data_IF_235946612485
#
_entry.id   IF_235946612485
#
_cell.length_a   1.000
_cell.length_b   1.000
_cell.length_c   1.000
_cell.angle_alpha   90.00
_cell.angle_beta   90.00
_cell.angle_gamma   90.00
#
_symmetry.space_group_name_H-M   'P 1'
#
loop_
_entity.id
_entity.type
_entity.pdbx_description
1 polymer ?
#
# COMPACT_ATOMS: atom_id res chain seq x y z
N UNK A 1 14.52 21.94 -1.63
CA UNK A 1 13.92 20.10 -2.60
C UNK A 1 12.71 19.75 -2.20
N UNK A 2 11.41 19.55 -2.96
CA UNK A 2 10.50 19.34 -2.87
C UNK A 2 10.55 17.28 -3.13
N UNK A 3 10.19 16.56 -1.59
CA UNK A 3 10.43 15.19 -1.77
C UNK A 3 9.09 14.70 -3.06
N UNK A 4 9.76 14.04 -3.68
CA UNK A 4 8.24 13.33 -4.59
C UNK A 4 7.68 12.41 -3.80
N UNK A 5 6.28 12.52 -3.76
CA UNK A 5 5.48 11.49 -3.41
C UNK A 5 5.71 10.36 -2.87
N UNK A 6 5.70 9.49 -2.10
CA UNK A 6 6.36 8.50 -1.76
C UNK A 6 5.26 7.78 -2.53
N UNK A 7 5.50 6.57 -3.84
CA UNK A 7 4.41 5.98 -4.34
C UNK A 7 4.48 4.42 -3.33
N UNK A 8 3.54 3.67 -3.72
CA UNK A 8 3.53 2.06 -2.59
C UNK A 8 3.21 1.64 -3.74
N UNK A 9 4.05 0.45 -4.73
CA UNK A 9 3.55 -0.67 -5.25
C UNK A 9 2.77 -1.69 -4.83
N UNK A 10 1.30 -1.52 -5.49
CA UNK A 10 0.36 -2.95 -4.40
C UNK A 10 -0.13 -3.96 -5.99
N UNK A 11 -0.05 -5.09 -5.46
CA UNK A 11 -1.00 -6.00 -6.34
C UNK A 11 -2.14 -6.63 -5.86
N UNK A 12 -3.26 -6.63 -6.98
CA UNK A 12 -4.56 -7.40 -6.63
C UNK A 12 -5.18 -8.47 -7.39
N UNK A 13 -5.95 -9.08 -7.12
CA UNK A 13 -6.55 -10.27 -7.40
C UNK A 13 -7.71 -10.51 -7.02
N UNK A 14 -8.84 -10.67 -7.83
CA UNK A 14 -10.20 -10.72 -7.35
C UNK A 14 -10.44 -12.52 -7.04
N UNK A 15 -11.03 -12.87 -5.78
CA UNK A 15 -11.28 -13.93 -5.80
C UNK A 15 -12.37 -14.56 -6.45
N UNK A 16 -12.41 -15.61 -7.32
CA UNK A 16 -13.43 -15.91 -7.59
C UNK A 16 -14.68 -17.07 -7.21
N UNK A 17 -14.60 -17.44 -6.00
CA UNK A 17 -15.76 -17.36 -4.65
C UNK A 17 -16.08 -16.44 -4.19
N UNK A 18 -15.51 -15.46 -3.80
CA UNK A 18 -16.45 -14.77 -2.73
C UNK A 18 -16.65 -13.05 -3.73
N UNK A 19 -15.36 -13.27 -4.81
CA UNK A 19 -15.91 -11.66 -5.58
C UNK A 19 -14.94 -10.61 -5.20
N UNK A 20 -14.40 -10.94 -4.11
CA UNK A 20 -13.40 -9.68 -3.44
C UNK A 20 -12.43 -9.63 -3.89
N UNK A 21 -11.29 -8.68 -3.24
CA UNK A 21 -10.00 -8.39 -4.27
C UNK A 21 -9.00 -9.08 -3.10
N UNK A 22 -8.38 -9.66 -3.18
CA UNK A 22 -7.13 -10.17 -2.23
C UNK A 22 -6.40 -8.37 -2.64
N UNK A 23 -5.88 -7.61 -2.15
CA UNK A 23 -4.62 -6.34 -2.31
C UNK A 23 -3.48 -6.72 -1.32
N UNK A 24 -2.11 -6.76 -1.62
CA UNK A 24 -1.26 -7.05 -0.94
C UNK A 24 -0.20 -5.32 -1.40
N UNK A 25 0.60 -5.53 -0.32
CA UNK A 25 1.66 -4.46 -0.64
C UNK A 25 2.87 -5.42 -1.10
N UNK A 26 3.56 -4.45 -2.34
CA UNK A 26 4.47 -4.85 -2.65
C UNK A 26 5.99 -4.60 -1.90
N UNK A 27 6.38 -4.69 -1.45
CA UNK A 27 8.17 -4.01 -1.22
C UNK A 27 9.23 -5.01 -1.29
N UNK A 28 10.03 -4.67 -2.68
CA UNK A 28 11.26 -5.23 -3.39
C UNK A 28 12.20 -5.60 -1.56
N UNK A 29 11.78 -4.74 -0.59
CA UNK A 29 12.64 -5.53 0.62
C UNK A 29 12.71 -6.83 1.51
N UNK A 30 10.51 -6.85 1.12
CA UNK A 30 10.20 -8.51 1.44
C UNK A 30 11.31 -9.19 0.93
N UNK A 31 12.28 -10.04 0.95
CA UNK A 31 13.01 -11.17 0.94
C UNK A 31 12.27 -12.18 1.21
N UNK A 32 11.85 -13.56 0.84
CA UNK A 32 11.17 -14.43 1.94
C UNK A 32 12.02 -14.68 2.97
N UNK A 33 13.16 -14.54 3.70
CA UNK A 33 14.27 -15.08 4.44
C UNK A 33 14.48 -13.38 5.54
N UNK A 34 14.08 -12.40 5.40
CA UNK A 34 13.67 -11.25 5.67
C UNK A 34 13.03 -10.99 7.17
N UNK A 35 13.31 -10.90 8.09
CA UNK A 35 13.26 -10.58 9.67
C UNK A 35 12.14 -9.68 9.77
N UNK A 36 11.63 -8.99 9.21
CA UNK A 36 10.74 -7.78 8.66
C UNK A 36 9.65 -8.39 8.18
N UNK A 37 8.54 -9.23 9.01
CA UNK A 37 7.54 -10.40 8.82
C UNK A 37 6.48 -9.86 8.39
N UNK A 38 5.96 -8.58 8.22
CA UNK A 38 4.97 -8.05 7.64
C UNK A 38 4.25 -7.79 6.28
N UNK A 39 4.06 -8.91 5.62
CA UNK A 39 3.46 -8.82 4.56
C UNK A 39 1.66 -7.93 4.74
N UNK A 40 1.25 -6.80 4.22
CA UNK A 40 0.05 -6.32 4.87
C UNK A 40 -0.74 -6.72 3.75
N UNK A 41 -1.85 -7.75 3.60
CA UNK A 41 -2.98 -8.08 3.05
C UNK A 41 -4.55 -7.40 3.60
N UNK A 42 -4.73 -7.30 3.01
CA UNK A 42 -6.22 -6.42 2.53
C UNK A 42 -7.34 -6.77 1.54
N UNK A 43 -8.02 -7.37 2.11
CA UNK A 43 -9.67 -8.26 1.68
C UNK A 43 -10.55 -7.13 1.59
N UNK A 44 -11.08 -7.02 0.30
CA UNK A 44 -11.66 -5.60 -0.27
C UNK A 44 -12.58 -6.14 -1.14
N UNK A 45 -13.88 -5.47 -0.62
CA UNK A 45 -14.90 -5.33 -2.27
C UNK A 45 -14.05 -4.86 -3.26
N UNK A 46 -15.26 -5.37 -4.44
CA UNK A 46 -14.97 -4.14 -5.31
C UNK A 46 -15.33 -2.64 -4.97
N UNK A 47 -15.87 -2.14 -4.29
CA UNK A 47 -16.20 -1.04 -3.95
C UNK A 47 -14.93 0.18 -3.86
N UNK A 48 -13.73 -0.74 -3.67
CA UNK A 48 -12.53 -0.16 -3.02
C UNK A 48 -11.63 1.05 -4.46
N UNK A 49 -12.42 0.15 -5.75
CA UNK A 49 -11.87 1.63 -6.76
C UNK A 49 -12.29 2.72 -6.80
N UNK A 50 -13.22 2.82 -6.11
CA UNK A 50 -13.46 4.30 -5.37
C UNK A 50 -12.01 5.29 -5.45
N UNK A 51 -11.09 4.46 -4.07
CA UNK A 51 -9.85 5.19 -3.81
C UNK A 51 -9.25 5.33 -5.22
N UNK A 52 -9.18 4.26 -6.37
CA UNK A 52 -8.13 4.36 -7.58
C UNK A 52 -9.13 4.67 -8.46
N UNK A 53 -9.34 5.56 -9.25
CA UNK A 53 -10.45 6.35 -10.06
C UNK A 53 -9.70 5.72 -11.35
N UNK A 54 -8.32 5.74 -11.59
CA UNK A 54 -7.44 5.31 -12.30
C UNK A 54 -7.89 4.33 -13.05
N UNK A 55 -8.45 3.54 -12.31
CA UNK A 55 -7.94 2.04 -12.57
C UNK A 55 -9.41 1.50 -13.09
N UNK A 56 -8.98 0.52 -14.20
CA UNK A 56 -10.34 -0.08 -14.92
C UNK A 56 -11.60 -1.22 -13.91
N UNK A 57 -12.59 -0.55 -13.38
CA UNK A 57 -13.59 -1.37 -12.54
C UNK A 57 -13.84 -3.02 -12.56
N UNK A 58 -12.83 -3.25 -13.98
CA UNK A 58 -13.90 -4.87 -14.63
C UNK A 58 -12.31 -5.10 -14.55
N UNK A 59 -10.95 -4.88 -13.90
CA UNK A 59 -9.73 -5.67 -13.65
C UNK A 59 -9.68 -6.64 -12.76
N UNK A 60 -9.68 -7.87 -13.25
CA UNK A 60 -9.73 -9.24 -12.49
C UNK A 60 -8.30 -9.08 -11.37
N UNK A 61 -6.92 -9.00 -12.39
CA UNK A 61 -5.88 -8.65 -11.20
C UNK A 61 -5.05 -7.57 -12.15
N UNK A 62 -3.87 -7.02 -11.31
CA UNK A 62 -2.92 -6.49 -11.41
C UNK A 62 -1.80 -5.92 -10.37
N UNK A 63 -0.68 -5.42 -11.12
CA UNK A 63 0.00 -4.51 -10.14
C UNK A 63 0.03 -3.18 -10.62
N UNK A 64 -0.02 -2.33 -9.41
CA UNK A 64 0.13 -0.71 -9.90
C UNK A 64 0.69 -0.03 -8.59
N UNK A 65 1.13 0.90 -9.25
CA UNK A 65 1.42 1.92 -7.78
C UNK A 65 0.31 2.75 -7.69
N UNK A 66 0.22 3.16 -6.08
CA UNK A 66 -0.56 4.22 -5.56
C UNK A 66 0.26 5.09 -4.23
N UNK A 67 -0.28 6.35 -4.00
CA UNK A 67 0.33 7.07 -3.08
C UNK A 67 0.21 6.53 -2.38
N UNK A 68 0.34 7.45 -0.77
CA UNK A 68 0.41 6.79 0.67
C UNK A 68 -1.11 7.00 1.08
N UNK A 69 -1.72 7.95 1.14
CA UNK A 69 -3.10 8.52 0.62
C UNK A 69 -4.23 7.61 0.37
N UNK A 70 -3.54 6.80 -0.81
CA UNK A 70 -4.54 5.78 -1.14
C UNK A 70 -4.43 4.50 -0.53
N UNK A 71 -3.04 3.83 -0.39
CA UNK A 71 -3.09 3.20 0.66
C UNK A 71 -3.61 2.88 1.84
N UNK A 72 -3.24 4.44 2.33
CA UNK A 72 -4.60 4.22 4.19
C UNK A 72 -5.86 4.16 3.39
N UNK A 73 -6.35 4.72 2.99
CA UNK A 73 -7.72 5.01 2.21
C UNK A 73 -8.27 3.41 1.89
N UNK A 74 -7.25 2.40 1.56
CA UNK A 74 -8.12 1.15 1.06
C UNK A 74 -6.98 0.24 2.44
N UNK A 75 -6.28 0.94 3.51
CA UNK A 75 -7.01 0.15 4.74
C UNK A 75 -5.03 -0.57 4.93
N UNK A 76 -4.45 0.25 4.43
CA UNK A 76 -2.87 -0.22 4.42
C UNK A 76 -2.19 0.91 5.61
N UNK A 77 -1.05 0.06 6.98
CA UNK A 77 -0.77 0.77 7.64
C UNK A 77 0.65 1.17 7.11
N UNK A 78 0.43 2.84 6.48
CA UNK A 78 1.68 3.44 5.76
C UNK A 78 2.43 4.11 7.36
N UNK A 79 3.86 3.64 7.13
CA UNK A 79 4.50 4.62 8.16
C UNK A 79 4.92 6.08 8.03
N UNK A 80 4.26 6.51 8.65
CA UNK A 80 4.82 8.62 8.66
C UNK A 80 5.96 8.57 9.09
N UNK A 81 6.82 8.53 8.21
CA UNK A 81 8.31 9.60 8.38
C UNK A 81 8.12 10.31 9.41
N UNK A 82 8.33 10.61 10.38
CA UNK A 82 8.17 11.66 11.66
C UNK A 82 9.14 11.52 11.53
N UNK A 83 9.70 13.38 10.58
CA UNK A 83 10.91 13.78 11.13
C UNK A 83 11.21 14.27 12.78
N UNK A 84 12.11 12.84 13.43
CA UNK A 84 12.22 13.47 14.46
C UNK A 84 13.16 14.48 14.82
N UNK A 85 13.13 15.91 14.79
CA UNK A 85 13.75 17.14 15.17
C UNK A 85 14.11 16.91 16.63
N UNK A 86 15.77 16.26 16.36
CA UNK A 86 17.03 15.87 17.61
C UNK A 86 16.52 17.52 17.93
N UNK A 87 16.53 18.11 18.40
CA UNK A 87 16.81 19.42 19.53
C UNK A 87 18.24 18.52 20.37
N UNK A 88 19.23 18.88 19.89
CA UNK A 88 20.43 19.36 20.75
C UNK A 88 19.93 19.97 22.22
N UNK A 89 19.70 19.23 22.92
CA UNK A 89 19.55 20.29 24.23
C UNK A 89 20.58 19.97 24.70
N UNK A 90 21.66 21.00 24.58
CA UNK A 90 22.82 21.50 25.00
C UNK A 90 22.95 21.79 26.83
N UNK A 91 23.51 20.81 27.59
CA UNK A 91 23.57 20.65 29.12
C UNK A 91 25.28 20.47 29.28
#
# INVERSE_FOLDING_TARGET
MVKAPKTIEIGYARDCRTGNFIVTKLDSTFHANSKHRRQQICVLPGAFFRALPTIDRRSVANVIEISAIQAEDIGFIVPVETEVILHEVCA
#
